data_IF_877742774608
#
_entry.id   IF_877742774608
#
_cell.length_a   1.000
_cell.length_b   1.000
_cell.length_c   1.000
_cell.angle_alpha   90.00
_cell.angle_beta   90.00
_cell.angle_gamma   90.00
#
_symmetry.space_group_name_H-M   'P 1'
#
loop_
_entity.id
_entity.type
_entity.pdbx_description
1 polymer ?
#
# COMPACT_ATOMS: atom_id res chain seq x y z
N UNK A 1 -16.81 3.99 -13.97
CA UNK A 1 -15.77 3.18 -13.99
C UNK A 1 -14.32 2.57 -13.45
N UNK A 2 -14.55 2.27 -12.22
CA UNK A 2 -13.31 2.35 -11.09
C UNK A 2 -12.92 0.47 -11.26
N UNK A 3 -12.56 0.20 -11.92
CA UNK A 3 -11.68 -0.82 -11.79
C UNK A 3 -10.19 -1.10 -12.26
N UNK A 4 -9.39 -1.37 -10.91
CA UNK A 4 -7.97 -1.14 -11.06
C UNK A 4 -7.84 0.25 -11.03
N UNK A 5 -7.15 1.08 -9.78
CA UNK A 5 -6.36 1.80 -9.58
C UNK A 5 -5.01 1.24 -10.17
N UNK A 6 -4.23 2.38 -11.18
CA UNK A 6 -2.60 1.88 -11.92
C UNK A 6 -2.20 1.50 -10.67
N UNK A 7 -2.05 0.49 -10.39
CA UNK A 7 -1.31 -0.04 -9.05
C UNK A 7 0.31 -0.28 -10.16
N UNK A 8 0.85 1.19 -10.45
CA UNK A 8 2.12 1.00 -11.33
C UNK A 8 3.02 -0.37 -10.92
N UNK A 9 3.42 -0.71 -9.46
CA UNK A 9 4.28 -1.26 -9.58
C UNK A 9 4.03 -3.01 -8.93
N UNK A 10 2.35 -3.41 -9.18
CA UNK A 10 2.28 -4.51 -8.36
C UNK A 10 1.71 -5.62 -9.11
N UNK A 11 0.86 -5.58 -10.17
CA UNK A 11 0.13 -6.32 -11.42
C UNK A 11 -0.57 -5.45 -12.82
N UNK A 12 0.15 -5.72 -13.95
CA UNK A 12 -0.24 -5.72 -14.75
C UNK A 12 -0.86 -4.70 -15.14
N UNK A 13 0.04 -3.57 -16.04
CA UNK A 13 -0.33 -2.19 -16.66
C UNK A 13 -1.57 -3.09 -17.84
N UNK A 14 -2.99 -3.21 -17.80
CA UNK A 14 -3.12 -3.69 -18.86
C UNK A 14 -4.02 -1.67 -19.36
N UNK A 15 -3.27 -1.18 -20.73
CA UNK A 15 -3.96 -0.22 -21.33
C UNK A 15 -3.34 0.15 -22.43
N UNK A 16 -5.13 0.21 -23.49
CA UNK A 16 -4.91 1.18 -24.10
C UNK A 16 -3.94 0.76 -25.87
N UNK A 17 -3.10 0.74 -26.07
CA UNK A 17 -2.39 -0.19 -27.33
C UNK A 17 -1.54 -0.61 -27.62
N UNK A 18 -1.52 -1.96 -26.93
CA UNK A 18 -1.52 -3.24 -27.74
C UNK A 18 -0.18 -3.75 -27.71
N UNK A 19 1.14 -2.77 -27.23
CA UNK A 19 2.26 -3.27 -26.79
C UNK A 19 2.74 -3.53 -25.86
N UNK A 20 3.25 -4.89 -25.06
CA UNK A 20 3.71 -5.52 -24.35
C UNK A 20 4.78 -4.54 -23.19
N UNK A 21 5.43 -4.24 -22.03
CA UNK A 21 6.45 -3.84 -21.63
C UNK A 21 6.34 -5.01 -20.62
N UNK A 22 7.23 -5.69 -20.06
CA UNK A 22 7.32 -6.59 -19.56
C UNK A 22 8.05 -5.76 -18.17
N UNK A 23 7.09 -5.92 -16.94
CA UNK A 23 7.23 -5.64 -15.66
C UNK A 23 7.92 -6.52 -14.49
N UNK A 24 8.86 -7.50 -15.33
CA UNK A 24 10.08 -7.77 -14.39
C UNK A 24 10.81 -6.74 -13.25
N UNK A 25 11.25 -7.33 -12.22
CA UNK A 25 11.88 -6.94 -11.01
C UNK A 25 13.17 -6.03 -12.15
N UNK A 26 13.63 -5.99 -12.73
CA UNK A 26 14.79 -5.60 -13.82
C UNK A 26 14.45 -4.35 -14.20
N UNK A 27 13.01 -4.08 -14.65
CA UNK A 27 12.27 -3.06 -15.56
C UNK A 27 11.28 -2.15 -14.82
N UNK A 28 11.23 -2.37 -13.83
CA UNK A 28 10.82 -1.88 -12.59
C UNK A 28 11.27 -0.13 -12.15
N UNK A 29 12.65 0.06 -11.92
CA UNK A 29 13.60 0.74 -11.50
C UNK A 29 14.11 1.18 -12.82
N UNK A 30 13.35 1.32 -14.08
CA UNK A 30 14.12 2.08 -15.49
C UNK A 30 13.31 3.57 -15.55
N UNK A 31 13.94 4.44 -15.61
CA UNK A 31 13.57 5.81 -15.69
C UNK A 31 12.58 6.22 -16.64
N UNK A 32 13.01 5.83 -17.94
CA UNK A 32 11.85 5.94 -19.36
C UNK A 32 10.34 5.18 -18.82
N UNK A 33 10.54 4.09 -17.78
CA UNK A 33 9.68 3.68 -17.65
C UNK A 33 8.66 4.48 -16.35
N UNK A 34 9.52 4.90 -15.41
CA UNK A 34 9.00 5.58 -14.30
C UNK A 34 8.45 6.88 -14.56
N UNK A 35 9.18 7.66 -15.63
CA UNK A 35 8.89 8.89 -16.72
C UNK A 35 7.02 8.47 -17.00
N UNK A 36 7.60 7.35 -18.05
CA UNK A 36 6.18 7.16 -18.54
C UNK A 36 5.12 6.77 -17.62
N UNK A 37 5.06 6.29 -16.55
CA UNK A 37 3.84 5.31 -15.43
C UNK A 37 3.86 7.12 -14.93
N UNK A 38 4.71 7.86 -14.62
CA UNK A 38 4.30 9.33 -14.30
C UNK A 38 3.16 9.98 -15.12
N UNK A 39 3.64 10.29 -16.41
CA UNK A 39 3.12 10.75 -17.14
C UNK A 39 1.33 10.20 -17.55
N UNK A 40 1.07 8.72 -17.71
CA UNK A 40 0.26 8.47 -17.44
C UNK A 40 -0.87 8.47 -16.52
N UNK A 41 0.23 8.28 -15.37
CA UNK A 41 -1.18 8.59 -14.16
C UNK A 41 -1.04 9.80 -13.83
N UNK A 42 -0.63 10.62 -13.72
CA UNK A 42 -0.98 12.30 -13.45
C UNK A 42 -2.05 12.59 -13.76
N UNK A 43 -3.26 12.64 -12.85
CA UNK A 43 -5.05 13.12 -13.41
C UNK A 43 -4.73 13.98 -13.76
N UNK A 44 -5.98 14.63 -14.34
CA UNK A 44 -5.70 16.04 -15.74
C UNK A 44 -5.55 17.52 -14.50
N UNK A 45 -5.91 16.92 -13.03
CA UNK A 45 -5.15 18.16 -12.03
C UNK A 45 -3.86 18.39 -12.16
N UNK A 46 -2.82 17.78 -12.19
CA UNK A 46 -1.62 17.29 -12.08
C UNK A 46 -1.09 16.61 -10.84
N UNK A 47 -1.73 16.03 -10.22
CA UNK A 47 -1.68 15.11 -9.19
C UNK A 47 -1.41 13.71 -9.54
N UNK A 48 -0.04 13.32 -9.13
CA UNK A 48 0.17 12.01 -9.21
C UNK A 48 0.69 11.22 -8.10
N UNK A 49 0.41 9.82 -7.78
CA UNK A 49 0.76 8.79 -6.79
C UNK A 49 1.37 7.89 -6.58
N UNK A 50 2.03 7.23 -6.02
CA UNK A 50 2.92 5.93 -6.20
C UNK A 50 2.29 5.22 -4.53
N UNK A 51 2.08 4.00 -4.50
CA UNK A 51 2.15 3.32 -3.29
C UNK A 51 3.50 2.02 -3.01
N UNK A 52 4.17 2.22 -1.87
CA UNK A 52 5.89 1.61 -1.87
C UNK A 52 5.31 0.86 -0.93
N UNK A 53 5.27 -0.39 -0.62
CA UNK A 53 5.58 -1.35 0.16
C UNK A 53 6.79 -1.56 0.88
N UNK A 54 6.96 -1.38 2.12
CA UNK A 54 8.23 -1.12 3.00
C UNK A 54 9.08 -2.13 2.39
N UNK A 55 9.10 -3.62 2.18
CA UNK A 55 10.14 -4.25 1.08
C UNK A 55 10.80 -4.03 -0.18
N UNK A 56 9.92 -2.89 -0.43
CA UNK A 56 10.48 -2.45 -2.22
C UNK A 56 11.16 -1.23 -2.13
N UNK A 57 11.11 -0.49 -0.82
CA UNK A 57 11.51 0.81 -0.92
C UNK A 57 12.93 1.02 -0.93
N UNK A 58 13.98 0.09 -0.40
CA UNK A 58 15.35 0.14 -0.78
C UNK A 58 15.59 -0.30 -2.26
N UNK A 59 15.05 -1.26 -3.02
CA UNK A 59 14.95 -1.48 -4.42
C UNK A 59 14.87 -0.29 -5.48
N UNK A 60 13.07 0.16 -5.05
CA UNK A 60 12.65 1.65 -5.34
C UNK A 60 14.13 2.61 -5.72
N UNK A 61 14.57 2.85 -4.35
CA UNK A 61 15.63 4.13 -3.98
C UNK A 61 16.95 3.73 -4.83
N UNK A 62 17.44 2.25 -4.84
CA UNK A 62 18.57 1.70 -5.36
C UNK A 62 18.25 2.13 -6.73
N UNK A 63 17.24 1.77 -7.70
CA UNK A 63 17.19 1.66 -9.14
C UNK A 63 17.31 3.88 -9.71
N UNK A 64 16.54 4.50 -8.54
CA UNK A 64 16.21 6.20 -8.83
C UNK A 64 17.83 6.58 -8.83
N UNK A 65 18.33 6.35 -7.70
CA UNK A 65 19.53 6.98 -7.54
C UNK A 65 20.82 6.43 -8.34
N UNK A 66 21.05 5.14 -9.00
CA UNK A 66 21.73 4.52 -9.72
C UNK A 66 21.11 5.73 -11.34
N UNK A 67 19.81 5.59 -11.58
CA UNK A 67 19.42 6.68 -12.48
C UNK A 67 20.10 8.77 -12.45
N UNK A 68 19.69 8.97 -11.36
CA UNK A 68 20.23 10.10 -10.96
C UNK A 68 21.91 10.61 -10.94
N UNK A 69 22.47 9.58 -11.07
CA UNK A 69 23.84 9.57 -10.96
C UNK A 69 24.47 10.12 -9.43
N UNK A 70 23.26 9.97 -8.61
CA UNK A 70 23.28 10.05 -7.16
C UNK A 70 23.82 9.40 -6.37
N UNK A 71 25.08 9.66 -6.10
CA UNK A 71 26.07 8.52 -5.30
C UNK A 71 26.04 9.29 -3.86
N UNK A 72 25.97 8.25 -2.91
CA UNK A 72 25.75 9.15 -1.37
C UNK A 72 24.71 9.34 -0.99
N UNK A 73 23.74 10.13 -1.88
CA UNK A 73 22.44 10.75 -1.42
C UNK A 73 21.95 9.64 -0.77
N UNK A 74 21.04 10.06 0.37
CA UNK A 74 19.85 9.57 1.10
C UNK A 74 18.86 8.81 0.51
N UNK A 75 17.82 8.20 0.98
CA UNK A 75 16.94 7.80 0.52
C UNK A 75 15.99 8.96 0.17
N UNK A 76 15.69 9.99 1.34
CA UNK A 76 14.40 10.97 1.13
C UNK A 76 15.18 11.87 -0.34
N UNK A 77 16.47 11.99 -0.33
CA UNK A 77 16.77 12.94 -1.25
C UNK A 77 16.67 12.12 -2.80
N UNK A 78 16.48 11.03 -2.93
CA UNK A 78 16.52 10.21 -4.20
C UNK A 78 15.01 10.32 -4.26
N UNK A 79 14.32 10.03 -3.58
CA UNK A 79 12.97 10.37 -3.71
C UNK A 79 12.22 12.01 -4.20
N UNK A 80 12.76 12.60 -3.34
CA UNK A 80 12.27 14.08 -3.65
C UNK A 80 12.99 14.50 -4.97
N UNK A 81 13.92 14.43 -5.32
CA UNK A 81 14.33 13.95 -6.64
C UNK A 81 13.74 13.62 -8.08
N UNK A 82 13.13 12.57 -7.66
CA UNK A 82 12.33 12.17 -8.43
C UNK A 82 11.08 12.16 -8.34
N UNK A 83 10.28 12.71 -7.52
CA UNK A 83 8.73 13.31 -7.55
C UNK A 83 8.63 14.81 -7.02
N UNK A 84 9.51 15.36 -7.10
CA UNK A 84 9.73 16.94 -7.14
C UNK A 84 8.90 17.06 -5.29
N UNK A 85 9.43 16.65 -4.37
CA UNK A 85 8.92 16.78 -2.56
C UNK A 85 8.22 16.32 -2.76
N UNK A 86 7.43 14.94 -2.42
CA UNK A 86 6.29 14.32 -2.59
C UNK A 86 5.72 14.70 -1.26
N UNK A 87 4.26 14.66 -1.23
CA UNK A 87 3.55 14.01 0.13
C UNK A 87 3.52 12.82 0.21
N UNK A 88 4.53 12.68 1.57
CA UNK A 88 4.07 11.19 2.43
C UNK A 88 3.24 10.79 3.28
N UNK A 89 2.70 9.92 2.80
CA UNK A 89 1.42 8.97 3.18
C UNK A 89 1.63 7.68 4.09
N UNK A 90 2.12 7.76 5.32
CA UNK A 90 2.07 6.10 5.99
C UNK A 90 0.51 6.06 6.18
N UNK A 91 0.52 5.14 5.63
CA UNK A 91 -0.79 3.72 5.76
C UNK A 91 -0.30 2.73 7.06
N UNK A 92 -1.10 2.45 8.05
CA UNK A 92 -1.68 1.39 8.47
C UNK A 92 -2.27 0.90 9.52
N UNK A 93 -2.49 0.27 9.49
CA UNK A 93 -3.79 -0.49 10.57
C UNK A 93 -3.27 -0.61 12.28
N UNK A 94 -4.30 -0.33 12.94
CA UNK A 94 -3.39 -0.34 14.59
C UNK A 94 -3.89 -1.60 15.21
N UNK A 95 -4.92 -2.43 14.57
CA UNK A 95 -4.70 -3.62 14.76
C UNK A 95 -4.11 -5.23 14.31
N UNK A 96 -2.73 -5.50 14.49
CA UNK A 96 -1.78 -5.75 13.96
C UNK A 96 -2.26 -7.12 13.92
N UNK A 97 -3.15 -7.65 14.94
CA UNK A 97 -3.40 -9.15 15.06
C UNK A 97 -4.74 -9.43 13.98
N UNK A 98 -5.42 -8.27 13.99
CA UNK A 98 -6.71 -8.44 12.92
C UNK A 98 -6.03 -8.38 11.39
N UNK A 99 -5.04 -7.38 10.99
CA UNK A 99 -3.88 -7.23 9.50
C UNK A 99 -3.50 -8.84 9.30
N UNK A 100 -2.89 -9.52 10.45
CA UNK A 100 -2.31 -10.73 10.40
C UNK A 100 -3.13 -11.69 10.05
N UNK A 101 -4.15 -11.65 10.83
CA UNK A 101 -5.38 -12.77 10.34
C UNK A 101 -6.11 -12.67 8.91
N UNK A 102 -6.12 -11.37 8.84
CA UNK A 102 -6.89 -10.91 7.47
C UNK A 102 -5.91 -11.65 6.17
N UNK A 103 -4.40 -11.04 6.24
CA UNK A 103 -2.86 -11.56 5.49
C UNK A 103 -3.14 -12.76 5.27
N UNK A 104 -2.89 -13.61 6.75
CA UNK A 104 -2.59 -15.21 6.19
C UNK A 104 -3.78 -16.02 5.61
N UNK A 105 -5.16 -15.51 5.73
CA UNK A 105 -6.29 -15.76 4.74
C UNK A 105 -6.01 -15.50 3.98
N UNK A 106 -5.83 -14.09 3.24
CA UNK A 106 -5.80 -13.63 2.22
C UNK A 106 -4.20 -14.72 1.07
N UNK A 107 -3.43 -15.02 1.77
CA UNK A 107 -2.25 -15.80 1.42
C UNK A 107 -2.60 -17.15 1.12
N UNK A 108 -3.55 -18.05 1.98
CA UNK A 108 -3.92 -19.44 2.01
C UNK A 108 -5.18 -19.60 0.92
N UNK A 109 -5.74 -18.57 0.78
CA UNK A 109 -6.74 -18.67 -0.47
C UNK A 109 -6.50 -17.61 -1.54
N UNK A 110 -5.25 -17.45 -1.97
CA UNK A 110 -5.38 -16.41 -2.75
C UNK A 110 -6.54 -15.20 -3.25
N UNK A 111 -6.95 -15.06 -2.43
CA UNK A 111 -8.46 -14.05 -2.14
C UNK A 111 -7.98 -13.13 -1.52
N UNK A 112 -8.23 -11.56 -2.16
CA UNK A 112 -7.01 -10.42 -1.77
C UNK A 112 -8.56 -9.27 -1.57
N UNK A 113 -9.52 -9.48 -2.07
CA UNK A 113 -10.78 -8.74 -2.02
C UNK A 113 -11.97 -9.75 -2.10
N UNK A 114 -13.12 -8.94 -1.12
CA UNK A 114 -14.41 -9.36 -0.71
C UNK A 114 -15.22 -9.47 -2.19
N UNK A 115 -14.89 -9.07 -3.23
CA UNK A 115 -15.35 -9.78 -4.39
C UNK A 115 -14.64 -10.55 -5.51
N UNK A 116 -13.87 -10.91 -4.66
CA UNK A 116 -12.92 -12.18 -5.95
C UNK A 116 -13.72 -13.14 -5.35
N UNK A 117 -14.12 -13.76 -6.30
CA UNK A 117 -14.77 -15.03 -6.23
C UNK A 117 -14.11 -16.44 -6.59
N UNK A 118 -12.39 -16.37 -6.38
CA UNK A 118 -11.72 -17.38 -6.73
C UNK A 118 -11.54 -18.42 -5.69
N UNK A 119 -12.21 -17.59 -4.16
CA UNK A 119 -12.02 -17.97 -2.66
C UNK A 119 -13.44 -18.60 -2.09
N UNK A 120 -14.35 -18.30 -2.32
CA UNK A 120 -15.69 -18.76 -1.91
C UNK A 120 -15.52 -20.40 -1.64
N UNK A 121 -15.31 -20.76 -0.56
CA UNK A 121 -15.44 -21.77 0.07
C UNK A 121 -13.93 -22.80 0.15
N UNK A 122 -12.52 -22.34 0.58
CA UNK A 122 -11.64 -22.81 0.33
C UNK A 122 -11.55 -23.13 2.14
N UNK A 123 -11.15 -23.82 2.76
CA UNK A 123 -11.39 -24.43 3.78
C UNK A 123 -9.80 -24.30 4.52
N UNK A 124 -9.37 -22.92 4.68
CA UNK A 124 -8.21 -22.90 4.89
C UNK A 124 -8.00 -23.01 6.61
N UNK A 125 -7.20 -24.01 6.93
CA UNK A 125 -7.20 -24.06 8.43
C UNK A 125 -6.47 -23.41 9.30
N UNK A 126 -7.37 -22.83 10.61
CA UNK A 126 -6.39 -21.99 11.17
C UNK A 126 -4.91 -22.33 12.14
N UNK A 127 -3.73 -21.45 12.16
CA UNK A 127 -2.44 -21.78 12.20
C UNK A 127 -2.37 -20.83 13.33
N UNK A 128 -2.09 -20.79 14.58
CA UNK A 128 -1.94 -19.38 15.32
C UNK A 128 -0.20 -19.01 15.08
N UNK A 129 0.82 -20.03 15.16
CA UNK A 129 1.68 -19.60 14.48
C UNK A 129 2.10 -19.30 13.93
N UNK A 130 1.29 -19.02 12.62
CA UNK A 130 1.73 -18.39 11.00
C UNK A 130 0.80 -17.09 11.40
N UNK A 131 -0.07 -17.01 11.92
CA UNK A 131 -0.92 -15.75 12.65
C UNK A 131 0.25 -15.03 13.13
N UNK A 132 0.41 -15.40 14.45
CA UNK A 132 1.78 -15.26 15.16
C UNK A 132 2.84 -14.35 14.71
N UNK A 133 3.37 -15.19 13.49
CA UNK A 133 4.52 -14.77 12.52
C UNK A 133 4.49 -13.22 12.07
N UNK A 134 2.88 -13.38 10.97
CA UNK A 134 2.74 -12.33 10.19
C UNK A 134 2.15 -11.45 10.85
N UNK A 135 1.93 -11.13 12.30
CA UNK A 135 1.90 -10.11 12.89
C UNK A 135 2.94 -9.59 13.88
N UNK A 136 4.16 -10.54 13.75
CA UNK A 136 5.77 -9.66 14.46
C UNK A 136 6.14 -9.28 13.17
N UNK A 137 5.74 -9.89 11.83
CA UNK A 137 6.28 -9.41 10.34
C UNK A 137 5.92 -7.55 10.24
N UNK A 138 4.52 -7.71 10.33
CA UNK A 138 3.69 -6.14 10.55
C UNK A 138 4.16 -4.99 11.48
N UNK A 139 4.21 -5.37 12.75
CA UNK A 139 5.03 -4.67 13.79
C UNK A 139 6.55 -4.29 13.19
N UNK A 140 7.10 -5.14 12.98
CA UNK A 140 8.77 -5.12 12.54
C UNK A 140 8.74 -4.16 11.40
N UNK A 141 7.51 -3.91 10.54
CA UNK A 141 7.34 -3.34 9.23
C UNK A 141 7.05 -2.19 9.76
N UNK A 142 6.20 -1.95 10.40
CA UNK A 142 5.86 -0.57 10.94
C UNK A 142 6.38 0.36 12.05
N UNK A 143 7.72 -0.80 12.81
CA UNK A 143 8.40 0.25 13.37
C UNK A 143 9.48 0.79 12.49
N UNK A 144 9.96 -0.06 11.39
CA UNK A 144 10.33 0.45 10.45
C UNK A 144 10.46 1.25 9.28
N UNK A 145 9.24 1.58 9.23
CA UNK A 145 9.04 2.84 8.75
C UNK A 145 8.48 3.59 9.84
N UNK A 146 8.64 3.94 10.93
CA UNK A 146 8.42 4.86 11.96
C UNK A 146 10.38 5.37 11.93
N UNK A 147 10.80 4.63 12.48
CA UNK A 147 12.53 4.69 12.56
C UNK A 147 13.34 5.32 10.79
N UNK A 148 12.71 5.36 9.85
CA UNK A 148 13.00 5.46 8.29
C UNK A 148 12.56 7.01 7.89
N UNK A 149 11.59 7.19 8.78
CA UNK A 149 10.65 8.74 8.54
C UNK A 149 11.72 9.41 9.27
N UNK A 150 11.64 8.81 11.17
CA UNK A 150 12.30 9.59 11.98
C UNK A 150 13.46 10.07 11.46
N UNK A 151 14.24 8.75 11.14
CA UNK A 151 15.93 9.65 10.68
C UNK A 151 16.33 10.57 9.59
N UNK A 152 15.27 10.35 8.42
CA UNK A 152 15.30 11.51 7.83
C UNK A 152 14.46 12.93 7.92
N UNK A 153 14.47 12.82 9.24
CA UNK A 153 13.16 14.38 9.64
C UNK A 153 11.87 14.70 8.59
N UNK A 154 11.22 13.50 8.27
CA UNK A 154 9.76 13.10 7.36
C UNK A 154 8.52 13.13 8.94
N UNK A 155 7.95 14.05 8.75
CA UNK A 155 6.61 13.92 9.30
C UNK A 155 5.51 13.24 8.36
N UNK A 156 5.54 12.27 8.34
CA UNK A 156 4.02 11.78 6.83
C UNK A 156 2.92 11.81 7.69
N UNK A 157 1.54 12.24 6.91
CA UNK A 157 0.25 12.14 7.55
C UNK A 157 0.11 10.72 7.49
N UNK A 158 -0.23 10.43 8.85
CA UNK A 158 -0.90 9.08 8.74
C UNK A 158 -2.00 8.73 8.45
N UNK A 159 -2.66 7.53 8.41
CA UNK A 159 -3.95 7.26 8.03
C UNK A 159 -3.84 5.88 8.09
N UNK A 160 -4.84 5.91 9.26
CA UNK A 160 -5.43 4.57 9.86
C UNK A 160 -6.00 3.37 9.03
N UNK A 161 -6.17 2.65 9.15
CA UNK A 161 -7.27 1.41 8.62
C UNK A 161 -8.64 2.15 9.29
N UNK A 162 -8.50 2.44 11.03
CA UNK A 162 -9.58 2.62 11.77
C UNK A 162 -10.12 4.08 11.26
N UNK A 163 -9.43 5.04 10.92
CA UNK A 163 -9.66 6.75 10.64
C UNK A 163 -10.04 6.38 9.49
N UNK A 164 -9.93 5.78 8.47
CA UNK A 164 -10.46 5.38 7.21
C UNK A 164 -11.64 5.06 6.95
N UNK A 165 -11.97 3.80 8.23
CA UNK A 165 -13.71 3.53 8.36
C UNK A 165 -14.66 4.37 9.49
N UNK A 166 -13.97 4.98 10.09
CA UNK A 166 -14.77 5.67 11.00
C UNK A 166 -15.34 7.08 10.28
N UNK A 167 -14.12 7.98 9.80
CA UNK A 167 -14.67 9.16 8.60
C UNK A 167 -13.53 8.87 7.19
N UNK A 168 -14.10 8.09 6.38
CA UNK A 168 -13.64 8.30 5.10
C UNK A 168 -13.53 9.67 4.41
N UNK A 169 -14.15 10.33 4.46
CA UNK A 169 -14.60 11.65 3.94
C UNK A 169 -13.68 12.67 4.49
N UNK A 170 -13.46 12.78 5.67
CA UNK A 170 -12.35 13.65 6.22
C UNK A 170 -10.74 13.03 6.08
N UNK A 171 -10.72 11.74 6.24
CA UNK A 171 -9.67 11.03 5.74
C UNK A 171 -8.74 11.74 4.12
N UNK A 172 -9.93 11.45 3.21
CA UNK A 172 -9.61 12.19 1.98
C UNK A 172 -9.76 13.72 1.84
N UNK A 173 -10.67 14.20 2.46
CA UNK A 173 -9.87 15.94 2.25
C UNK A 173 -8.32 16.45 2.96
N UNK A 174 -8.36 15.81 4.10
CA UNK A 174 -7.00 15.68 4.57
C UNK A 174 -5.69 15.49 3.73
N UNK A 175 -5.97 14.29 2.85
CA UNK A 175 -5.26 14.12 2.22
C UNK A 175 -5.49 15.10 0.42
N UNK A 176 -6.26 15.46 0.05
CA UNK A 176 -6.16 16.29 -0.79
C UNK A 176 -6.03 17.77 -0.74
N UNK A 177 -6.50 18.27 0.18
CA UNK A 177 -5.75 19.50 1.24
C UNK A 177 -4.19 19.76 1.33
N UNK A 178 -3.57 18.54 1.51
CA UNK A 178 -2.13 18.50 1.72
C UNK A 178 -1.52 18.75 0.52
N UNK A 179 -1.85 18.10 -0.93
CA UNK A 179 -1.80 18.52 -1.91
C UNK A 179 -2.62 19.93 -2.52
N UNK A 180 -2.90 20.58 -1.82
CA UNK A 180 -4.05 21.79 -2.97
C UNK A 180 -4.94 21.17 -3.34
N UNK A 181 -5.42 20.34 -3.58
CA UNK A 181 -6.69 19.88 -4.59
C UNK A 181 -7.88 20.07 -3.67
N UNK A 182 -9.10 20.78 -4.38
CA UNK A 182 -9.92 20.95 -3.68
C UNK A 182 -10.84 19.36 -3.95
N UNK A 183 -11.72 19.27 -2.83
CA UNK A 183 -12.81 18.26 -3.46
C UNK A 183 -13.77 18.48 -4.05
N UNK A 184 -13.97 17.42 -5.24
CA UNK A 184 -14.85 17.92 -6.42
C UNK A 184 -16.24 17.63 -5.69
N UNK A 185 -17.23 17.19 -6.44
CA UNK A 185 -19.00 17.05 -5.64
C UNK A 185 -19.30 15.25 -5.10
N UNK A 186 -17.75 14.23 -5.74
CA UNK A 186 -17.89 13.23 -5.79
C UNK A 186 -18.29 12.58 -4.22
N UNK A 187 -19.19 12.09 -4.15
CA UNK A 187 -18.70 10.92 -2.95
C UNK A 187 -18.25 10.23 -2.77
N UNK A 188 -17.03 10.04 -1.40
CA UNK A 188 -16.14 8.99 -0.84
C UNK A 188 -16.77 7.86 -0.80
N UNK A 189 -16.47 6.71 -1.79
CA UNK A 189 -17.07 5.19 -2.07
C UNK A 189 -16.01 4.89 -1.77
N UNK A 190 -15.81 3.82 -0.94
CA UNK A 190 -15.50 2.17 -0.11
C UNK A 190 -15.16 1.84 -2.02
N UNK A 191 -13.98 1.46 -2.73
CA UNK A 191 -13.57 0.34 -4.00
C UNK A 191 -14.02 -0.76 -3.46
N UNK A 192 -13.82 -1.31 -1.84
CA UNK A 192 -13.85 -2.59 -1.49
C UNK A 192 -14.80 -2.96 -0.61
N UNK A 193 -15.47 -3.64 -0.61
CA UNK A 193 -15.97 -4.12 0.67
C UNK A 193 -15.27 -4.99 1.65
N UNK A 194 -14.97 -4.68 2.95
CA UNK A 194 -14.90 -4.97 4.15
C UNK A 194 -14.48 -6.86 4.39
N UNK A 195 -13.67 -7.15 4.13
CA UNK A 195 -13.48 -9.18 3.75
C UNK A 195 -13.91 -9.46 5.44
N UNK A 196 -14.90 -8.75 6.44
CA UNK A 196 -14.92 -8.91 8.14
C UNK A 196 -15.76 -10.40 8.00
N UNK A 197 -15.69 -11.33 7.48
CA UNK A 197 -16.45 -12.53 7.32
C UNK A 197 -16.50 -13.12 8.86
N UNK A 198 -17.69 -13.72 9.40
CA UNK A 198 -17.76 -14.33 10.51
C UNK A 198 -16.20 -15.37 11.32
N UNK A 199 -15.72 -15.86 9.77
CA UNK A 199 -14.59 -16.52 10.32
C UNK A 199 -13.51 -15.50 11.20
N UNK A 200 -13.17 -15.10 10.42
CA UNK A 200 -11.95 -13.80 10.37
C UNK A 200 -11.92 -13.47 12.15
N UNK A 201 -13.74 -13.00 12.34
CA UNK A 201 -13.53 -12.51 14.10
C UNK A 201 -13.74 -13.75 14.64
N UNK A 202 -14.05 -14.49 14.57
CA UNK A 202 -13.51 -15.86 15.42
C UNK A 202 -12.48 -16.67 14.98
N UNK A 203 -11.72 -16.33 14.13
CA UNK A 203 -10.09 -16.34 14.51
C UNK A 203 -9.19 -15.21 15.38
N UNK A 204 -10.04 -14.24 14.83
CA UNK A 204 -8.82 -13.28 15.91
C UNK A 204 -9.64 -13.22 17.36
N UNK A 205 -10.87 -13.71 17.55
CA UNK A 205 -11.38 -13.59 19.13
C UNK A 205 -10.54 -14.72 19.62
N UNK A 206 -10.42 -16.05 19.02
CA UNK A 206 -9.42 -17.12 19.28
C UNK A 206 -7.70 -16.85 19.31
N UNK A 207 -7.09 -16.31 18.45
CA UNK A 207 -5.87 -15.37 18.29
C UNK A 207 -5.51 -15.18 19.73
N UNK A 208 -6.43 -14.27 19.79
CA UNK A 208 -5.98 -13.24 21.18
C UNK A 208 -6.44 -13.84 22.90
N UNK A 209 -7.02 -15.16 22.63
CA UNK A 209 -7.20 -15.99 23.42
C UNK A 209 -6.49 -16.57 24.18
N UNK A 210 -5.71 -17.32 23.01
CA UNK A 210 -4.60 -18.36 23.13
C UNK A 210 -3.23 -17.39 22.99
N UNK A 211 -3.47 -15.81 23.39
CA UNK A 211 -2.24 -15.32 23.57
C UNK A 211 -1.85 -14.43 25.09
N UNK A 212 -3.25 -14.61 25.99
CA UNK A 212 -3.24 -14.20 27.26
C UNK A 212 -3.01 -15.36 28.11
N UNK A 213 -2.35 -16.36 27.87
CA UNK A 213 -1.84 -17.52 28.63
C UNK A 213 -0.60 -17.76 28.42
#
# INVERSE_FOLDING_TARGET
MSGKPREYLYNHVIELDGEDIPIGPAHRTQPDQLRKLMRIGTSANGVWGLIVMGSYLDEVVAGLRRYQSASGASWREVIERAFDRPVYVWNRRLDTAAQAVSLYRALETDVWYADDVRGVGADVPYRRDRIAHWEHMIREQNEEWARRFSDSGITPITVTYEDALADPEGVVDRLLDSVGVARGDRPVQPLTRRQGNDVSLEWLARYRRDGST
#
